data_IF_035384403789
#
_entry.id   IF_035384403789
#
_cell.length_a   1.000
_cell.length_b   1.000
_cell.length_c   1.000
_cell.angle_alpha   90.00
_cell.angle_beta   90.00
_cell.angle_gamma   90.00
#
_symmetry.space_group_name_H-M   'P 1'
#
loop_
_entity.id
_entity.type
_entity.pdbx_description
1 polymer ?
#
# COMPACT_ATOMS: atom_id res chain seq x y z
N UNK A 1 -9.57 13.15 -0.30
CA UNK A 1 -9.83 11.96 0.40
C UNK A 1 -8.76 11.06 -0.01
N UNK A 2 -7.50 11.63 0.69
CA UNK A 2 -6.27 11.04 0.90
C UNK A 2 -6.10 10.29 2.15
N UNK A 3 -6.82 10.09 3.03
CA UNK A 3 -7.06 9.89 4.22
C UNK A 3 -6.41 8.09 4.35
N UNK A 4 -6.80 7.66 4.08
CA UNK A 4 -6.74 5.65 4.62
C UNK A 4 -5.86 5.19 3.72
N UNK A 5 -4.25 5.56 3.91
CA UNK A 5 -3.43 5.07 3.61
C UNK A 5 -2.54 4.92 4.91
N UNK A 6 -2.57 3.59 5.38
CA UNK A 6 -1.72 3.45 6.71
C UNK A 6 -0.72 2.49 6.53
N UNK A 7 1.03 2.85 6.53
CA UNK A 7 2.18 2.27 6.51
C UNK A 7 2.55 0.83 7.93
N UNK A 8 2.43 -0.13 7.14
CA UNK A 8 2.94 -0.71 8.78
C UNK A 8 4.23 -1.57 8.32
N UNK A 9 4.69 -1.73 9.59
CA UNK A 9 6.53 -2.09 9.58
C UNK A 9 6.31 -3.56 10.31
N UNK A 10 6.88 -4.48 9.44
CA UNK A 10 7.00 -6.23 10.48
C UNK A 10 8.46 -6.23 10.84
N UNK A 11 9.30 -6.61 12.10
CA UNK A 11 9.84 -7.32 12.35
C UNK A 11 10.68 -7.50 10.90
N UNK A 12 10.25 -8.68 10.39
CA UNK A 12 11.18 -9.50 9.24
C UNK A 12 10.20 -9.39 7.89
N UNK A 13 10.98 -9.55 7.24
CA UNK A 13 10.46 -9.22 5.52
C UNK A 13 9.22 -10.62 5.62
N UNK A 14 7.78 -10.04 5.18
CA UNK A 14 6.82 -10.74 4.86
C UNK A 14 6.42 -11.21 3.55
N UNK A 15 6.21 -12.04 3.05
CA UNK A 15 5.48 -12.20 1.40
C UNK A 15 4.04 -11.65 1.41
N UNK A 16 4.11 -10.70 0.72
CA UNK A 16 2.73 -10.37 0.34
C UNK A 16 2.47 -10.04 -1.25
N UNK A 17 1.29 -10.08 -1.81
CA UNK A 17 -0.01 -9.43 -2.72
C UNK A 17 0.18 -7.94 -3.03
N UNK A 18 0.81 -7.20 -3.91
CA UNK A 18 0.41 -5.91 -4.10
C UNK A 18 -0.76 -5.94 -5.04
N UNK A 19 -1.81 -5.30 -4.17
CA UNK A 19 -3.29 -5.08 -5.14
C UNK A 19 -3.28 -4.03 -6.30
N UNK A 20 -1.99 -2.79 -6.03
CA UNK A 20 -2.08 -2.22 -7.18
C UNK A 20 -1.04 -2.03 -8.18
N UNK A 21 0.05 -3.08 -8.17
CA UNK A 21 0.80 -3.47 -9.47
C UNK A 21 0.79 -4.95 -9.70
N UNK A 22 -0.07 -5.25 -9.10
CA UNK A 22 -0.32 -6.62 -9.10
C UNK A 22 0.97 -7.84 -9.74
N UNK A 23 1.99 -8.02 -8.25
CA UNK A 23 3.05 -8.15 -7.87
C UNK A 23 3.14 -8.86 -6.79
N UNK A 24 3.37 -10.12 -6.81
CA UNK A 24 3.95 -10.64 -5.31
C UNK A 24 5.62 -10.01 -4.97
N UNK A 25 5.73 -9.60 -3.78
CA UNK A 25 6.75 -9.19 -2.89
C UNK A 25 7.12 -9.41 -2.04
N UNK A 26 8.73 -9.15 -1.05
CA UNK A 26 8.83 -9.73 0.30
C UNK A 26 9.09 -8.20 0.55
N UNK A 27 8.65 -7.50 1.65
CA UNK A 27 9.23 -6.69 2.21
C UNK A 27 8.86 -6.61 3.75
N UNK A 28 9.44 -5.75 4.65
CA UNK A 28 9.34 -5.31 6.20
C UNK A 28 8.12 -4.20 6.48
N UNK A 29 7.71 -3.51 4.91
CA UNK A 29 7.33 -2.07 5.19
C UNK A 29 5.94 -2.56 3.73
N UNK A 30 4.40 -2.41 4.01
CA UNK A 30 3.48 -2.15 3.37
C UNK A 30 3.01 -1.31 3.91
N UNK A 31 1.76 -0.56 2.70
CA UNK A 31 0.89 0.01 2.88
C UNK A 31 -0.63 -0.47 3.04
N UNK A 32 -1.31 -0.20 3.94
CA UNK A 32 -3.02 -1.06 3.82
C UNK A 32 -3.60 0.84 3.00
N UNK A 33 -4.66 0.33 1.87
CA UNK A 33 -5.07 0.92 1.58
C UNK A 33 -6.85 1.33 1.85
N UNK A 34 -7.61 2.00 1.92
CA UNK A 34 -9.13 1.87 2.23
C UNK A 34 -9.52 2.35 0.79
N UNK A 35 -10.23 1.49 0.06
CA UNK A 35 -11.08 1.94 -1.25
C UNK A 35 -12.29 2.45 -1.03
N UNK A 36 -13.02 3.06 -1.87
CA UNK A 36 -14.21 3.87 -1.87
C UNK A 36 -14.88 2.61 -1.54
N UNK A 37 -14.83 1.66 -1.89
CA UNK A 37 -15.84 0.27 -2.02
C UNK A 37 -15.90 -0.84 -0.64
N UNK A 38 -15.28 0.28 0.45
CA UNK A 38 -15.81 -0.52 1.52
C UNK A 38 -14.04 -1.01 1.82
N UNK A 39 -13.33 -1.80 1.26
CA UNK A 39 -12.08 -2.66 0.73
C UNK A 39 -11.17 -2.37 1.54
N UNK A 40 -10.44 -2.84 2.13
CA UNK A 40 -9.00 -2.23 2.50
C UNK A 40 -7.86 -3.37 1.83
N UNK A 41 -7.03 -2.93 1.05
CA UNK A 41 -5.84 -3.69 0.19
C UNK A 41 -4.69 -3.45 0.62
N UNK A 42 -3.81 -4.09 0.57
CA UNK A 42 -2.45 -4.20 0.83
C UNK A 42 -1.54 -3.90 -0.56
N UNK A 43 -0.82 -2.21 -0.39
CA UNK A 43 -0.07 -2.12 -1.23
C UNK A 43 1.61 -2.18 -1.10
N UNK A 44 2.54 -2.10 -2.13
CA UNK A 44 3.91 -1.93 -1.58
C UNK A 44 4.30 -0.46 -1.17
N UNK A 45 5.37 -0.20 -0.59
CA UNK A 45 6.01 1.03 -0.57
C UNK A 45 6.54 1.98 -1.59
N UNK A 46 6.84 1.69 -2.98
CA UNK A 46 6.82 1.97 -4.11
C UNK A 46 5.43 2.24 -4.25
N UNK A 47 4.15 1.37 -4.93
CA UNK A 47 2.86 1.94 -4.70
C UNK A 47 2.45 3.20 -3.88
N UNK A 48 2.62 3.51 -2.78
CA UNK A 48 2.38 4.01 -2.09
C UNK A 48 2.81 5.39 -1.80
N UNK A 49 3.95 5.17 -2.24
CA UNK A 49 4.63 6.28 -2.49
C UNK A 49 4.48 7.59 -3.78
N UNK A 50 4.07 6.80 -4.80
CA UNK A 50 3.35 7.04 -6.06
C UNK A 50 1.92 7.80 -5.83
N UNK A 51 1.03 7.03 -4.98
CA UNK A 51 -0.03 7.75 -4.73
C UNK A 51 0.10 9.38 -3.85
N UNK A 52 1.26 9.19 -2.72
CA UNK A 52 1.48 10.42 -2.19
C UNK A 52 1.83 11.30 -2.93
N UNK A 53 2.30 10.86 -4.35
CA UNK A 53 3.31 11.99 -4.83
C UNK A 53 2.50 12.54 -6.25
N UNK A 54 1.22 11.98 -6.21
CA UNK A 54 0.51 12.71 -7.48
C UNK A 54 -0.45 13.72 -6.49
N UNK A 55 -0.01 15.06 -7.13
CA UNK A 55 -1.16 15.91 -6.72
C UNK A 55 -2.79 15.55 -6.86
N UNK A 56 -3.51 15.87 -5.78
CA UNK A 56 -4.66 15.66 -6.24
C UNK A 56 -5.29 16.78 -7.18
N UNK A 57 -5.38 16.39 -8.29
CA UNK A 57 -5.81 17.38 -9.32
C UNK A 57 -7.52 17.98 -8.76
#
# INVERSE_FOLDING_TARGET
MADDLTLTRTPTAQPFHCERCNKDKKAKLTAQWHRDDGQTVTICNGCYGELLAAPHG
#
